data_IF_743275640267
#
_entry.id   IF_743275640267
#
_cell.length_a   1.000
_cell.length_b   1.000
_cell.length_c   1.000
_cell.angle_alpha   90.00
_cell.angle_beta   90.00
_cell.angle_gamma   90.00
#
_symmetry.space_group_name_H-M   'P 1'
#
loop_
_entity.id
_entity.type
_entity.pdbx_description
1 polymer ?
#
# COMPACT_ATOMS: atom_id res chain seq x y z
N UNK A 1 46.84 41.25 0.44
CA UNK A 1 46.53 40.09 1.31
C UNK A 1 45.30 39.57 0.97
N UNK A 2 45.30 37.82 0.42
CA UNK A 2 43.75 37.57 0.73
C UNK A 2 44.00 35.82 1.68
N UNK A 3 43.20 35.89 2.67
CA UNK A 3 42.96 34.77 3.52
C UNK A 3 41.92 33.66 3.32
N UNK A 4 41.87 32.94 3.40
CA UNK A 4 41.00 31.61 2.53
C UNK A 4 40.61 30.42 3.38
N UNK A 5 39.65 30.62 4.03
CA UNK A 5 39.43 29.30 4.99
C UNK A 5 38.25 28.33 4.38
N UNK A 6 37.95 27.33 4.56
CA UNK A 6 36.87 25.97 4.15
C UNK A 6 35.84 25.88 5.33
N UNK A 7 34.82 25.75 5.03
CA UNK A 7 34.20 25.02 6.38
C UNK A 7 33.09 23.93 5.44
N UNK A 8 33.02 22.27 5.59
CA UNK A 8 32.43 21.87 5.59
C UNK A 8 31.11 21.06 6.68
N UNK A 9 29.31 20.76 6.19
CA UNK A 9 28.94 20.60 6.83
C UNK A 9 28.09 19.55 6.57
N UNK A 10 27.76 18.54 7.08
CA UNK A 10 26.57 17.05 6.50
C UNK A 10 25.55 16.97 7.40
N UNK A 11 24.86 16.99 6.23
CA UNK A 11 23.08 16.77 6.54
C UNK A 11 22.42 15.53 6.10
N UNK A 12 22.00 15.03 7.57
CA UNK A 12 21.27 13.30 6.69
C UNK A 12 20.22 13.52 6.42
N UNK A 13 19.74 13.44 5.41
CA UNK A 13 17.87 13.80 4.85
C UNK A 13 16.94 13.08 5.49
N UNK A 14 16.18 13.55 6.68
CA UNK A 14 14.53 12.96 6.75
C UNK A 14 13.77 12.59 5.54
N UNK A 15 12.50 11.87 6.10
CA UNK A 15 11.81 11.80 5.20
C UNK A 15 11.05 13.00 5.05
N UNK A 16 10.38 13.85 6.05
CA UNK A 16 10.14 14.95 5.73
C UNK A 16 10.68 16.32 4.75
N UNK A 17 12.35 16.08 5.23
CA UNK A 17 12.92 16.78 3.22
C UNK A 17 12.35 16.20 2.15
N UNK A 18 12.65 14.81 2.01
CA UNK A 18 12.23 14.03 0.80
C UNK A 18 10.63 14.46 0.53
N UNK A 19 9.50 14.56 1.41
CA UNK A 19 8.31 14.68 0.93
C UNK A 19 7.90 16.03 0.54
N UNK A 20 9.15 17.09 1.35
CA UNK A 20 9.04 18.60 1.16
C UNK A 20 9.45 18.68 -0.87
N UNK A 21 10.72 17.92 -0.71
CA UNK A 21 11.12 17.84 -2.34
C UNK A 21 12.47 18.68 -2.24
N UNK A 22 12.49 19.58 -1.31
CA UNK A 22 14.26 20.34 -1.38
C UNK A 22 14.52 20.54 -0.16
N UNK A 23 15.68 20.66 -0.08
CA UNK A 23 16.66 21.41 1.14
C UNK A 23 16.96 22.89 0.80
N UNK A 24 16.96 23.22 2.27
CA UNK A 24 17.65 24.81 1.39
C UNK A 24 18.81 25.32 2.64
N UNK A 25 19.61 25.77 2.06
CA UNK A 25 21.03 26.07 3.28
C UNK A 25 21.82 26.96 2.86
N UNK A 26 21.43 27.80 4.09
CA UNK A 26 22.49 29.27 4.22
C UNK A 26 23.45 29.37 4.72
N UNK A 27 24.35 29.92 4.55
CA UNK A 27 25.83 30.04 5.79
C UNK A 27 25.78 31.36 5.90
N UNK A 28 26.54 31.81 7.21
CA UNK A 28 25.83 32.81 7.96
C UNK A 28 27.50 33.10 8.47
N UNK A 29 28.74 34.30 7.56
CA UNK A 29 30.34 34.56 8.55
C UNK A 29 30.24 35.98 9.17
N UNK A 30 30.68 36.17 10.25
CA UNK A 30 30.81 37.33 11.03
C UNK A 30 32.51 37.68 11.20
N UNK A 31 33.27 37.90 11.14
CA UNK A 31 34.58 38.66 11.11
C UNK A 31 34.89 39.92 11.71
N UNK A 32 35.39 39.51 13.16
CA UNK A 32 35.43 40.78 14.24
C UNK A 32 36.84 41.60 14.21
N UNK A 33 35.96 42.78 14.06
CA UNK A 33 37.03 43.90 14.03
C UNK A 33 38.46 43.89 15.46
N UNK A 34 39.44 44.34 14.74
CA UNK A 34 40.88 44.18 15.90
C UNK A 34 40.29 45.46 16.47
N UNK A 35 39.36 46.63 16.57
CA UNK A 35 39.29 47.56 17.48
C UNK A 35 38.50 47.04 18.34
N UNK A 36 37.98 45.81 18.49
CA UNK A 36 36.31 45.44 19.16
C UNK A 36 35.45 46.33 18.87
N UNK A 37 35.13 46.78 17.41
CA UNK A 37 33.74 47.51 17.37
C UNK A 37 34.28 47.50 15.23
N UNK A 38 32.67 47.15 15.23
CA UNK A 38 32.50 47.19 13.30
C UNK A 38 32.78 45.58 12.97
N UNK A 39 32.53 44.47 14.08
CA UNK A 39 32.15 43.96 12.92
C UNK A 39 31.56 43.60 11.85
N UNK A 40 32.09 42.31 10.92
CA UNK A 40 31.20 42.42 9.46
C UNK A 40 30.76 41.21 9.52
N UNK A 41 29.42 41.09 9.00
CA UNK A 41 28.75 40.21 9.06
C UNK A 41 28.50 39.62 7.33
N UNK A 42 28.19 38.47 6.42
CA UNK A 42 28.17 38.27 4.98
C UNK A 42 27.20 36.93 5.42
N UNK A 43 25.86 37.06 4.46
CA UNK A 43 25.50 35.60 4.02
C UNK A 43 25.67 35.52 2.98
N UNK A 44 26.01 33.82 2.79
CA UNK A 44 26.64 33.10 1.36
C UNK A 44 24.88 33.10 0.57
N UNK A 45 25.59 33.09 -0.75
CA UNK A 45 24.74 33.42 -1.89
C UNK A 45 25.16 32.27 -3.10
N UNK A 46 23.99 30.90 -3.18
CA UNK A 46 24.09 30.23 -4.12
C UNK A 46 24.03 30.92 -5.88
N UNK A 47 24.38 32.19 -6.17
CA UNK A 47 24.25 33.01 -6.98
C UNK A 47 25.20 33.97 -7.16
N UNK A 48 26.19 33.87 -6.27
CA UNK A 48 27.63 34.52 -5.99
C UNK A 48 27.26 36.06 -5.84
N UNK A 49 25.90 36.47 -5.81
CA UNK A 49 25.65 37.76 -4.94
C UNK A 49 24.35 37.82 -4.15
N UNK A 50 24.10 38.81 -3.31
CA UNK A 50 23.31 38.94 -2.31
C UNK A 50 22.99 37.73 -1.60
N UNK A 51 21.93 37.45 -0.54
CA UNK A 51 21.56 36.65 0.57
C UNK A 51 20.92 34.75 0.27
N UNK A 52 21.33 34.44 -1.32
CA UNK A 52 20.57 33.43 -1.94
C UNK A 52 20.78 32.22 -1.30
N UNK A 53 19.69 31.29 -0.75
CA UNK A 53 20.32 29.97 -0.40
C UNK A 53 20.34 29.02 -1.54
N UNK A 54 21.56 28.50 -0.66
CA UNK A 54 21.32 26.53 -1.88
C UNK A 54 20.39 25.59 -2.01
N UNK A 55 19.72 25.67 -2.81
CA UNK A 55 18.15 25.18 -2.91
C UNK A 55 19.30 23.85 -3.85
N UNK A 56 18.95 22.22 -2.63
CA UNK A 56 19.12 20.85 -3.63
C UNK A 56 17.40 20.37 -3.57
N UNK A 57 16.80 19.77 -5.17
CA UNK A 57 16.04 19.56 -5.31
C UNK A 57 16.10 17.76 -4.71
N UNK A 58 15.44 17.59 -4.16
CA UNK A 58 15.15 16.01 -3.81
C UNK A 58 14.33 15.42 -4.95
N UNK A 59 14.60 14.20 -5.57
CA UNK A 59 13.25 13.67 -6.63
C UNK A 59 12.12 12.77 -5.68
N UNK A 60 11.23 13.07 -5.71
CA UNK A 60 9.97 12.12 -5.36
C UNK A 60 9.52 11.23 -6.37
N UNK A 61 9.53 10.41 -5.80
CA UNK A 61 9.31 8.96 -6.61
C UNK A 61 8.00 8.37 -6.16
N UNK A 62 6.51 8.66 -6.28
CA UNK A 62 5.64 7.90 -5.31
C UNK A 62 5.38 6.41 -6.14
N UNK A 63 5.01 6.06 -5.16
CA UNK A 63 4.35 4.00 -6.12
C UNK A 63 3.86 3.48 -5.11
N UNK A 64 2.83 2.70 -5.39
CA UNK A 64 2.27 1.99 -4.61
C UNK A 64 1.67 0.16 -5.11
N UNK A 65 2.28 -0.65 -4.38
CA UNK A 65 2.06 -2.15 -4.97
C UNK A 65 0.72 -2.65 -4.14
N UNK A 66 0.33 -3.33 -4.89
CA UNK A 66 -1.30 -3.97 -4.22
C UNK A 66 -0.95 -5.83 -4.68
N UNK A 67 -1.16 -6.60 -4.03
CA UNK A 67 -0.64 -7.70 -4.16
C UNK A 67 -1.92 -8.29 -3.05
N UNK A 68 -2.52 -10.06 -3.83
CA UNK A 68 -3.26 -10.58 -3.17
C UNK A 68 -3.35 -12.06 -3.15
N UNK A 69 -3.36 -12.27 -1.79
CA UNK A 69 -3.52 -14.40 -1.96
C UNK A 69 -4.10 -14.65 -1.23
N UNK A 70 -4.48 -16.09 -1.31
CA UNK A 70 -5.64 -17.03 -0.75
C UNK A 70 -5.10 -18.03 0.19
N UNK A 71 -5.87 -18.39 1.11
CA UNK A 71 -5.70 -19.41 1.79
C UNK A 71 -6.78 -19.88 2.65
N UNK A 72 -7.22 -21.28 2.38
CA UNK A 72 -8.35 -21.79 2.95
C UNK A 72 -8.41 -22.50 3.89
N UNK A 73 -9.24 -23.00 4.37
CA UNK A 73 -9.46 -23.77 5.72
C UNK A 73 -10.47 -24.78 4.95
N UNK A 74 -9.96 -26.48 5.22
CA UNK A 74 -10.47 -27.42 4.76
C UNK A 74 -11.41 -27.97 5.73
N UNK A 75 -13.12 -27.57 5.75
CA UNK A 75 -13.74 -27.91 6.94
C UNK A 75 -14.29 -29.71 7.00
N UNK A 76 -13.81 -30.42 5.51
CA UNK A 76 -14.13 -31.79 5.58
C UNK A 76 -12.88 -32.58 5.65
N UNK A 77 -11.78 -31.77 5.89
CA UNK A 77 -10.47 -32.51 5.52
C UNK A 77 -10.39 -33.40 4.24
N UNK A 78 -10.82 -32.75 3.13
CA UNK A 78 -10.99 -34.05 2.15
C UNK A 78 -9.77 -33.37 1.33
N UNK A 79 -9.20 -32.15 1.83
CA UNK A 79 -7.51 -32.14 0.51
C UNK A 79 -8.03 -31.24 -0.23
N UNK A 80 -9.07 -30.97 -1.04
CA UNK A 80 -9.93 -29.54 -2.66
C UNK A 80 -10.74 -29.04 -1.46
N UNK A 81 -10.76 -28.03 -2.17
CA UNK A 81 -11.79 -26.71 -2.03
C UNK A 81 -12.89 -26.84 -2.46
N UNK A 82 -14.01 -26.94 -1.32
CA UNK A 82 -15.46 -27.93 -1.47
C UNK A 82 -16.18 -27.03 -0.80
N UNK A 83 -18.16 -27.39 -1.00
CA UNK A 83 -18.62 -26.50 -0.09
C UNK A 83 -18.59 -26.32 1.06
N UNK A 84 -18.35 -25.69 2.03
CA UNK A 84 -18.30 -25.25 3.11
C UNK A 84 -16.95 -24.92 3.70
N UNK A 85 -16.34 -25.01 3.15
CA UNK A 85 -14.95 -24.11 3.20
C UNK A 85 -14.52 -23.04 3.16
N UNK A 86 -14.03 -22.38 4.05
CA UNK A 86 -13.71 -21.36 4.14
C UNK A 86 -12.46 -20.50 3.28
N UNK A 87 -12.20 -19.68 2.64
CA UNK A 87 -11.29 -18.84 1.75
C UNK A 87 -10.79 -17.60 2.40
N UNK A 88 -10.11 -17.16 2.79
CA UNK A 88 -9.13 -16.15 3.42
C UNK A 88 -8.42 -15.31 2.35
N UNK A 89 -9.05 -14.10 2.12
CA UNK A 89 -7.94 -13.32 1.00
C UNK A 89 -7.56 -12.41 1.88
N UNK A 90 -6.15 -12.16 1.34
CA UNK A 90 -5.11 -11.04 2.36
C UNK A 90 -4.85 -10.38 1.16
N UNK A 91 -5.12 -8.96 1.34
CA UNK A 91 -4.47 -7.63 0.20
C UNK A 91 -3.74 -6.95 0.74
N UNK A 92 -2.26 -7.09 0.54
CA UNK A 92 -1.58 -6.10 1.37
C UNK A 92 -0.81 -4.70 0.01
N UNK A 93 -0.91 -3.90 0.55
CA UNK A 93 -0.50 -2.76 -0.08
C UNK A 93 0.73 -2.08 0.64
N UNK A 94 1.36 -1.69 -0.28
CA UNK A 94 2.89 -1.23 0.18
C UNK A 94 3.38 0.02 -0.78
N UNK A 95 3.89 0.83 -0.07
CA UNK A 95 4.07 2.11 -0.43
C UNK A 95 5.63 1.52 -0.77
N UNK A 96 5.53 1.39 -2.04
CA UNK A 96 6.75 1.05 -2.84
C UNK A 96 7.81 2.18 -3.36
N UNK A 97 7.54 3.48 -2.84
CA UNK A 97 8.19 4.39 -3.58
C UNK A 97 9.28 5.10 -2.66
N UNK A 98 9.82 6.32 -2.76
CA UNK A 98 10.15 6.85 -1.74
C UNK A 98 9.65 8.16 -1.30
N UNK A 99 8.38 8.46 -1.26
CA UNK A 99 7.56 9.64 -0.71
C UNK A 99 6.47 8.93 0.44
N UNK A 100 5.55 10.07 1.33
CA UNK A 100 4.90 9.26 2.32
C UNK A 100 3.65 9.68 1.15
N UNK A 101 2.30 8.91 1.59
CA UNK A 101 1.54 8.50 0.65
C UNK A 101 0.22 9.01 2.10
N UNK A 102 -1.48 9.15 0.98
CA UNK A 102 -2.01 9.38 2.41
C UNK A 102 -3.05 9.24 1.24
N UNK A 103 -4.08 8.48 2.85
CA UNK A 103 -5.23 8.10 2.49
C UNK A 103 -5.91 6.52 1.82
N UNK A 104 -5.16 5.81 1.88
CA UNK A 104 -5.07 4.66 1.31
C UNK A 104 -6.57 4.25 1.10
N UNK A 105 -6.82 3.86 -0.11
CA UNK A 105 -8.39 2.97 -0.32
C UNK A 105 -8.42 1.78 -1.12
N UNK A 106 -8.34 0.96 -0.61
CA UNK A 106 -8.61 -0.67 -1.71
C UNK A 106 -10.07 -1.11 -1.98
N UNK A 107 -10.02 -1.47 -2.61
CA UNK A 107 -10.95 -1.72 -3.74
C UNK A 107 -10.66 -3.77 -3.97
N UNK A 108 -11.83 -4.11 -3.86
CA UNK A 108 -11.87 -5.54 -4.24
C UNK A 108 -12.77 -5.95 -5.32
N UNK A 109 -12.62 -6.93 -6.36
CA UNK A 109 -13.50 -7.08 -7.34
C UNK A 109 -13.29 -8.57 -7.25
N UNK A 110 -14.30 -9.22 -6.51
CA UNK A 110 -14.67 -10.40 -6.20
C UNK A 110 -15.75 -11.44 -7.44
N UNK A 111 -15.71 -12.16 -7.58
CA UNK A 111 -16.48 -12.77 -8.86
C UNK A 111 -16.48 -14.45 -8.65
N UNK A 112 -17.38 -14.65 -9.05
CA UNK A 112 -17.91 -16.05 -9.72
C UNK A 112 -17.00 -16.23 -11.54
N UNK A 113 -16.34 -17.52 -11.17
CA UNK A 113 -15.83 -17.89 -12.26
C UNK A 113 -16.15 -17.60 -13.95
N UNK A 114 -18.29 -17.44 -13.60
CA UNK A 114 -18.97 -17.23 -14.67
C UNK A 114 -19.22 -15.60 -14.49
N UNK A 115 -18.55 -14.45 -13.80
CA UNK A 115 -18.85 -13.50 -13.87
C UNK A 115 -19.54 -12.79 -13.22
N UNK A 116 -20.09 -13.28 -12.23
CA UNK A 116 -21.21 -12.99 -11.52
C UNK A 116 -20.45 -12.37 -10.43
N UNK A 117 -20.83 -11.07 -9.82
CA UNK A 117 -20.06 -10.33 -8.64
C UNK A 117 -20.26 -10.66 -7.62
N UNK A 118 -19.45 -10.76 -6.45
CA UNK A 118 -20.34 -10.77 -5.32
C UNK A 118 -19.91 -9.85 -4.11
N UNK A 119 -20.29 -9.46 -3.19
CA UNK A 119 -20.01 -8.65 -2.17
C UNK A 119 -18.59 -8.96 -1.30
N UNK A 120 -17.50 -8.17 -1.61
CA UNK A 120 -16.44 -8.14 -0.93
C UNK A 120 -16.65 -7.17 0.49
N UNK A 121 -16.66 -7.89 1.85
CA UNK A 121 -16.62 -6.95 2.41
C UNK A 121 -15.01 -6.85 3.20
N UNK A 122 -14.14 -6.40 2.92
CA UNK A 122 -13.42 -6.26 3.98
C UNK A 122 -12.79 -5.61 4.88
N UNK A 123 -11.91 -6.33 5.87
CA UNK A 123 -11.47 -5.99 7.10
C UNK A 123 -11.15 -4.15 7.32
N UNK A 124 -10.95 -3.71 8.75
CA UNK A 124 -10.22 -2.71 8.49
C UNK A 124 -8.94 -2.99 7.98
N UNK A 125 -8.37 -1.55 7.58
CA UNK A 125 -6.72 -1.42 6.84
C UNK A 125 -6.10 -1.48 8.29
N UNK A 126 -5.24 -2.73 7.84
CA UNK A 126 -4.23 -2.51 9.43
C UNK A 126 -2.32 -1.92 8.76
N UNK A 127 -2.36 -0.87 9.33
CA UNK A 127 -0.96 -0.40 9.19
C UNK A 127 0.32 -1.10 9.55
N UNK A 128 1.35 -1.25 8.83
CA UNK A 128 2.82 -1.44 9.96
C UNK A 128 2.87 -0.93 11.10
N UNK A 129 4.27 -0.96 11.50
CA UNK A 129 4.54 0.33 12.37
C UNK A 129 5.21 1.08 11.88
N UNK A 130 4.83 2.19 12.29
CA UNK A 130 4.94 3.79 11.79
C UNK A 130 4.55 4.35 10.90
N UNK A 131 4.02 3.13 10.00
CA UNK A 131 2.85 3.73 8.93
C UNK A 131 1.53 4.18 9.23
N UNK A 132 0.44 5.26 9.29
CA UNK A 132 -0.86 5.32 9.12
C UNK A 132 -1.61 5.78 8.13
N UNK A 133 -2.89 6.32 8.15
CA UNK A 133 -3.39 6.25 7.06
C UNK A 133 -3.32 7.64 6.88
N UNK A 134 -2.84 8.98 7.73
CA UNK A 134 -2.44 9.99 7.34
C UNK A 134 -0.56 10.26 6.60
N UNK A 135 0.06 8.80 7.26
CA UNK A 135 1.15 9.19 7.11
C UNK A 135 1.48 7.27 6.75
N UNK A 136 1.29 6.74 5.56
CA UNK A 136 1.67 5.60 4.99
C UNK A 136 3.40 6.06 4.41
N UNK A 137 4.19 5.32 5.06
CA UNK A 137 5.35 5.90 5.09
C UNK A 137 6.12 4.92 3.92
N UNK A 138 7.59 5.34 2.96
CA UNK A 138 8.29 4.64 2.28
C UNK A 138 8.17 2.93 2.59
N UNK A 139 8.23 1.83 2.32
CA UNK A 139 8.65 0.42 3.15
C UNK A 139 7.08 0.12 3.60
N UNK A 140 6.43 0.81 4.02
CA UNK A 140 5.50 0.50 5.17
C UNK A 140 4.23 -0.26 4.15
N UNK A 141 3.62 -1.58 4.66
CA UNK A 141 2.85 -2.18 4.19
C UNK A 141 1.40 -1.49 5.13
N UNK A 142 0.36 -2.48 4.19
CA UNK A 142 -1.21 -2.20 4.93
C UNK A 142 -1.68 -2.94 4.30
N UNK A 143 -2.77 -4.09 5.30
CA UNK A 143 -3.27 -4.93 5.05
C UNK A 143 -4.78 -5.45 5.53
N UNK A 144 -5.46 -5.73 4.34
CA UNK A 144 -7.17 -5.80 4.88
C UNK A 144 -7.39 -7.61 4.19
N UNK A 145 -8.46 -8.10 5.06
CA UNK A 145 -8.33 -9.24 4.79
C UNK A 145 -10.29 -9.51 4.37
N UNK A 146 -10.20 -10.45 3.37
CA UNK A 146 -11.59 -10.75 3.05
C UNK A 146 -12.38 -12.60 3.12
N UNK A 147 -13.21 -12.69 3.75
CA UNK A 147 -13.65 -14.07 4.05
C UNK A 147 -14.72 -14.56 3.49
N UNK A 148 -14.36 -15.53 2.84
CA UNK A 148 -15.77 -16.47 2.00
C UNK A 148 -16.43 -17.91 2.19
N UNK A 149 -17.18 -18.33 2.71
CA UNK A 149 -17.65 -19.68 2.70
C UNK A 149 -17.81 -19.74 1.57
N UNK A 150 -17.41 -21.11 0.67
CA UNK A 150 -18.07 -21.29 -0.13
C UNK A 150 -18.97 -22.32 -0.34
N UNK A 151 -20.38 -21.54 -1.20
CA UNK A 151 -21.63 -22.03 -1.41
C UNK A 151 -22.07 -22.75 -2.67
N UNK A 152 -22.73 -23.05 -2.43
CA UNK A 152 -23.48 -24.09 -4.09
C UNK A 152 -23.50 -23.29 -5.20
N UNK A 153 -23.81 -21.73 -5.44
CA UNK A 153 -23.45 -21.17 -6.74
C UNK A 153 -21.95 -21.34 -7.01
N UNK A 154 -21.16 -21.20 -6.02
CA UNK A 154 -19.76 -21.03 -6.20
C UNK A 154 -19.00 -22.42 -6.68
N UNK A 155 -19.44 -23.30 -6.42
CA UNK A 155 -19.20 -24.78 -6.73
C UNK A 155 -20.27 -24.75 -7.99
N UNK A 156 -21.25 -24.75 -8.50
CA UNK A 156 -21.76 -24.53 -9.43
C UNK A 156 -21.19 -23.60 -11.00
N UNK A 157 -20.52 -22.28 -10.67
CA UNK A 157 -19.53 -22.01 -11.55
C UNK A 157 -18.32 -22.28 -11.56
N UNK A 158 -17.75 -23.00 -10.80
CA UNK A 158 -16.62 -23.46 -10.96
C UNK A 158 -15.41 -23.17 -10.61
N UNK A 159 -15.80 -22.13 -9.83
CA UNK A 159 -14.56 -21.92 -8.89
C UNK A 159 -15.05 -19.73 -8.98
N UNK A 160 -13.63 -19.26 -8.17
CA UNK A 160 -13.72 -17.86 -7.75
C UNK A 160 -12.78 -16.69 -8.17
N UNK A 161 -12.81 -15.83 -8.55
CA UNK A 161 -12.20 -15.14 -8.67
C UNK A 161 -11.86 -13.77 -8.22
N UNK A 162 -10.71 -13.25 -7.65
CA UNK A 162 -10.66 -12.18 -6.42
C UNK A 162 -9.75 -11.32 -7.34
N UNK A 163 -9.68 -10.30 -7.77
CA UNK A 163 -8.71 -9.16 -7.89
C UNK A 163 -8.48 -7.91 -6.35
N UNK A 164 -8.06 -6.44 -6.79
CA UNK A 164 -7.60 -5.79 -5.76
C UNK A 164 -7.03 -4.85 -6.53
N UNK A 165 -7.84 -3.51 -6.24
CA UNK A 165 -6.74 -2.03 -7.12
C UNK A 165 -6.77 -1.50 -5.40
N UNK A 166 -5.45 -0.45 -5.37
CA UNK A 166 -5.34 0.62 -4.34
C UNK A 166 -5.00 1.75 -4.56
N UNK A 167 -5.56 2.53 -4.26
CA UNK A 167 -5.07 4.39 -4.95
C UNK A 167 -5.10 4.55 -2.93
N UNK A 168 -3.96 5.41 -2.98
CA UNK A 168 -3.39 6.60 -2.18
C UNK A 168 -3.44 7.85 -2.47
N UNK A 169 -2.81 9.17 -2.23
CA UNK A 169 -2.51 10.62 -2.73
C UNK A 169 -0.89 10.74 -1.87
N UNK A 170 -0.72 11.97 -2.69
CA UNK A 170 0.67 12.37 -2.52
C UNK A 170 0.07 14.30 -2.49
N UNK A 171 0.55 14.80 -2.07
CA UNK A 171 0.59 16.17 -2.02
C UNK A 171 1.81 16.79 -2.99
N UNK A 172 1.71 16.90 -4.29
CA UNK A 172 2.86 17.51 -5.41
C UNK A 172 3.50 19.01 -4.84
N UNK A 173 2.19 19.83 -5.09
CA UNK A 173 2.63 21.24 -5.13
C UNK A 173 2.47 22.17 -3.68
N UNK A 174 2.18 21.32 -2.90
CA UNK A 174 2.32 21.95 -1.82
C UNK A 174 1.13 22.37 -0.75
N UNK A 175 0.53 22.40 -0.89
CA UNK A 175 -1.12 22.99 -0.64
C UNK A 175 -2.35 22.26 -0.07
N UNK A 176 -1.17 20.89 0.62
CA UNK A 176 -1.56 20.54 1.66
C UNK A 176 -3.21 19.50 1.19
N UNK A 177 -4.23 19.63 -0.13
CA UNK A 177 -5.11 19.60 -0.11
C UNK A 177 -4.77 18.16 -1.85
N UNK A 178 -5.74 17.57 -1.77
CA UNK A 178 -5.99 16.54 -3.14
C UNK A 178 -6.27 16.48 -3.99
N UNK A 179 -5.74 17.08 -5.38
CA UNK A 179 -6.41 17.20 -6.41
C UNK A 179 -7.71 16.94 -7.21
N UNK A 180 -8.31 17.33 -7.34
CA UNK A 180 -9.77 16.76 -8.13
C UNK A 180 -9.75 15.82 -9.10
N UNK A 181 -8.79 16.30 -9.75
CA UNK A 181 -8.30 15.75 -10.82
C UNK A 181 -7.52 14.22 -11.02
N UNK A 182 -6.97 13.68 -9.96
CA UNK A 182 -6.52 12.08 -9.97
C UNK A 182 -4.93 12.46 -10.03
N UNK A 183 -4.44 13.96 -10.62
CA UNK A 183 -2.95 14.18 -10.97
C UNK A 183 -1.98 13.70 -9.80
N UNK A 184 -2.68 13.27 -8.55
CA UNK A 184 -2.09 13.33 -7.35
C UNK A 184 -2.48 12.17 -6.86
N UNK A 185 -3.27 11.49 -8.02
CA UNK A 185 -3.56 9.81 -7.60
C UNK A 185 -2.27 8.96 -7.84
N UNK A 186 -1.84 8.09 -6.83
CA UNK A 186 -0.97 6.88 -6.58
C UNK A 186 -1.97 5.63 -6.93
N UNK A 187 -2.09 4.81 -7.72
CA UNK A 187 -2.70 3.76 -8.26
C UNK A 187 -2.33 2.30 -8.53
N UNK A 188 -2.32 1.32 -8.13
CA UNK A 188 -1.97 0.49 -8.56
C UNK A 188 -3.13 -0.38 -8.94
N UNK A 189 -3.25 -0.48 -10.21
CA UNK A 189 -4.01 -1.40 -10.94
C UNK A 189 -4.14 -2.81 -11.73
N UNK A 190 -2.36 -3.20 -11.20
CA UNK A 190 -2.26 -4.04 -12.06
C UNK A 190 -2.00 -5.61 -10.98
N UNK A 191 -2.48 -5.49 -9.78
CA UNK A 191 -2.59 -6.68 -9.07
C UNK A 191 -3.44 -8.18 -10.18
N UNK A 192 -3.09 -8.97 -10.74
CA UNK A 192 -3.58 -10.17 -11.45
C UNK A 192 -4.46 -10.71 -10.50
N UNK A 193 -5.43 -11.27 -11.14
CA UNK A 193 -6.70 -11.58 -9.95
C UNK A 193 -5.76 -13.34 -9.52
N UNK A 194 -6.31 -13.58 -8.53
CA UNK A 194 -6.29 -14.88 -7.97
C UNK A 194 -7.62 -15.41 -8.03
N UNK A 195 -7.17 -16.77 -9.07
CA UNK A 195 -8.48 -17.44 -9.05
C UNK A 195 -8.37 -19.43 -8.11
N UNK A 196 -9.58 -19.15 -7.71
CA UNK A 196 -9.66 -20.57 -6.65
C UNK A 196 -10.58 -21.63 -7.82
N UNK A 197 -9.89 -22.42 -8.10
CA UNK A 197 -10.55 -23.73 -8.87
C UNK A 197 -12.08 -24.14 -8.08
N UNK A 198 -13.26 -24.61 -7.96
CA UNK A 198 -13.77 -25.49 -7.72
C UNK A 198 -14.51 -26.64 -8.25
N UNK A 199 -14.05 -27.79 -7.60
CA UNK A 199 -14.26 -29.05 -8.57
C UNK A 199 -15.91 -29.50 -8.06
N UNK A 200 -16.58 -29.27 -8.92
CA UNK A 200 -17.92 -30.48 -8.69
C UNK A 200 -17.47 -31.89 -8.30
N UNK A 201 -17.83 -32.36 -6.90
CA UNK A 201 -17.52 -33.59 -6.53
C UNK A 201 -18.69 -34.38 -7.07
N UNK A 202 -18.93 -34.96 -8.14
CA UNK A 202 -19.86 -36.08 -8.23
C UNK A 202 -20.27 -37.04 -7.62
N UNK A 203 -20.90 -36.95 -6.55
CA UNK A 203 -21.00 -37.95 -5.66
C UNK A 203 -22.50 -38.26 -5.18
N UNK A 204 -23.45 -38.96 -6.41
CA UNK A 204 -24.54 -39.52 -5.90
C UNK A 204 -24.35 -40.63 -5.02
N UNK A 205 -24.69 -40.59 -4.02
CA UNK A 205 -24.96 -41.54 -2.77
C UNK A 205 -26.56 -41.70 -2.77
N UNK A 206 -26.68 -43.26 -3.01
CA UNK A 206 -28.66 -43.63 -2.84
C UNK A 206 -28.42 -45.04 -1.91
N UNK A 207 -28.70 -45.00 -1.01
CA UNK A 207 -29.16 -46.23 -0.16
C UNK A 207 -30.35 -46.63 0.21
N UNK A 208 -30.42 -47.56 -0.45
CA UNK A 208 -31.84 -48.26 -0.17
C UNK A 208 -31.68 -49.60 0.96
N UNK A 209 -32.15 -49.25 1.90
CA UNK A 209 -32.14 -50.18 2.92
C UNK A 209 -33.54 -51.40 3.04
N UNK A 210 -33.95 -52.29 2.28
CA UNK A 210 -35.02 -53.38 2.43
C UNK A 210 -34.80 -54.59 3.65
N UNK A 211 -35.20 -54.32 4.76
CA UNK A 211 -35.47 -55.65 5.89
C UNK A 211 -36.82 -56.73 4.84
N UNK A 212 -36.07 -57.66 5.32
CA UNK A 212 -37.79 -58.91 4.88
C UNK A 212 -38.16 -59.00 6.43
N UNK A 213 -38.95 -58.71 6.70
CA UNK A 213 -40.00 -59.58 7.63
C UNK A 213 -40.52 -61.15 7.35
N UNK A 214 -39.22 -62.14 7.44
CA UNK A 214 -39.29 -63.51 7.86
C UNK A 214 -40.67 -63.76 8.85
N UNK A 215 -41.70 -64.07 8.52
CA UNK A 215 -42.97 -64.20 9.33
C UNK A 215 -42.67 -65.26 10.35
N UNK A 216 -42.06 -65.15 11.63
CA UNK A 216 -41.92 -66.41 12.39
C UNK A 216 -43.81 -67.05 12.64
N UNK A 217 -43.85 -68.11 12.40
CA UNK A 217 -44.52 -69.42 12.65
C UNK A 217 -45.66 -69.67 11.25
#
# INVERSE_FOLDING_TARGET
ESDTSTFSATYTLTQDDVDAGTVSNLATVTASSPSGTGDVTDISSATGTGDAATETTLTRAPALTVTKSVAHTDADSDGVVSLGDTLTYTITAENSGNTTLTGLTLSDDFQRSGGTSLTATLSAITYSTGSTDAAFLPGGTATATLTHVVDQDDVDAGGLSNSATGTAWIDLDGDTQRATDSSEDVTDTTDSAVTTTIGAVSAIALTKTATLNDGGD
#
